data_IF_162116261310
#
_entry.id   IF_162116261310
#
_cell.length_a   1.000
_cell.length_b   1.000
_cell.length_c   1.000
_cell.angle_alpha   90.00
_cell.angle_beta   90.00
_cell.angle_gamma   90.00
#
_symmetry.space_group_name_H-M   'P 1'
#
loop_
_entity.id
_entity.type
_entity.pdbx_description
1 polymer ?
#
# COMPACT_ATOMS: atom_id res chain seq x y z
N UNK A 1 0.09 -21.34 22.06
CA UNK A 1 0.89 -20.39 21.51
C UNK A 1 0.48 -19.37 20.28
N UNK A 2 -1.08 -19.89 19.83
CA UNK A 2 -1.78 -18.73 18.85
C UNK A 2 -1.69 -17.67 19.28
N UNK A 3 -2.86 -17.47 20.87
CA UNK A 3 -3.29 -16.65 21.19
C UNK A 3 -2.12 -15.66 21.17
N UNK A 4 -0.80 -16.16 21.96
CA UNK A 4 0.45 -15.09 22.05
C UNK A 4 1.06 -14.35 20.72
N UNK A 5 1.26 -15.17 19.98
CA UNK A 5 1.22 -15.00 18.57
C UNK A 5 0.65 -13.65 18.24
N UNK A 6 -1.07 -13.83 18.02
CA UNK A 6 -1.57 -13.43 17.76
C UNK A 6 -1.79 -11.54 18.36
N UNK A 7 -1.70 -11.92 19.81
CA UNK A 7 -1.42 -10.45 20.30
C UNK A 7 -0.20 -9.95 20.04
N UNK A 8 0.79 -9.96 19.57
CA UNK A 8 1.81 -10.14 19.78
C UNK A 8 1.77 -9.40 18.11
N UNK A 9 1.45 -10.08 17.16
CA UNK A 9 1.26 -9.58 15.77
C UNK A 9 0.12 -8.04 15.75
N UNK A 10 -0.72 -8.02 16.63
CA UNK A 10 -1.58 -7.11 16.53
C UNK A 10 -1.47 -5.71 17.20
N UNK A 11 0.04 -6.05 18.45
CA UNK A 11 0.70 -4.99 19.32
C UNK A 11 1.89 -4.35 17.79
N UNK A 12 2.28 -5.28 17.32
CA UNK A 12 3.65 -4.93 16.22
C UNK A 12 2.26 -3.79 14.64
N UNK A 13 1.37 -4.04 14.47
CA UNK A 13 0.94 -4.07 13.85
C UNK A 13 0.09 -2.48 13.72
N UNK A 14 -0.29 -2.10 15.56
CA UNK A 14 -0.76 -1.44 15.83
C UNK A 14 0.32 -0.29 15.89
N UNK A 15 1.66 -0.64 16.23
CA UNK A 15 2.77 0.49 16.54
C UNK A 15 3.19 0.88 14.47
N UNK A 16 2.44 0.36 13.86
CA UNK A 16 2.82 0.74 12.37
C UNK A 16 1.50 2.41 11.89
N UNK A 17 0.87 2.59 13.03
CA UNK A 17 0.12 3.71 13.68
C UNK A 17 0.67 5.00 14.15
N UNK A 18 1.90 4.06 14.84
CA UNK A 18 2.53 5.11 15.73
C UNK A 18 3.07 6.74 15.29
N UNK A 19 2.76 7.67 15.78
CA UNK A 19 3.39 9.28 15.10
C UNK A 19 4.92 9.05 15.47
N UNK A 20 5.41 8.27 15.70
CA UNK A 20 7.30 8.20 15.34
C UNK A 20 7.48 7.27 14.07
N UNK A 21 7.76 8.19 13.43
CA UNK A 21 8.57 7.34 11.94
C UNK A 21 9.57 6.33 12.18
N UNK A 22 10.53 6.45 13.26
CA UNK A 22 11.80 5.11 13.28
C UNK A 22 11.14 3.77 14.01
N UNK A 23 10.30 4.31 14.86
CA UNK A 23 9.30 3.08 15.39
C UNK A 23 8.42 2.36 14.72
N UNK A 24 7.56 2.97 13.44
CA UNK A 24 6.98 2.52 11.89
C UNK A 24 7.88 1.76 11.17
N UNK A 25 9.55 2.18 11.41
CA UNK A 25 10.09 1.78 10.32
C UNK A 25 10.81 0.42 11.01
N UNK A 26 10.92 -0.09 12.07
CA UNK A 26 11.02 -1.09 12.97
C UNK A 26 10.13 -2.19 12.88
N UNK A 27 9.01 -1.74 13.20
CA UNK A 27 7.60 -2.62 13.13
C UNK A 27 7.35 -2.90 11.62
N UNK A 28 7.27 -1.83 10.34
CA UNK A 28 7.16 -3.19 8.69
C UNK A 28 8.57 -3.73 8.54
N UNK A 29 9.61 -3.91 9.53
CA UNK A 29 10.80 -4.61 8.70
C UNK A 29 10.70 -6.14 9.87
N UNK A 30 9.86 -5.86 10.95
CA UNK A 30 9.65 -7.24 11.65
C UNK A 30 8.74 -7.30 11.39
N UNK A 31 7.38 -6.98 10.62
CA UNK A 31 6.06 -7.52 9.83
C UNK A 31 6.84 -8.24 8.75
N UNK A 32 7.64 -7.69 7.69
CA UNK A 32 8.17 -8.23 6.56
C UNK A 32 8.94 -10.03 7.50
N UNK A 33 9.91 -9.33 8.14
CA UNK A 33 10.31 -11.30 8.59
C UNK A 33 9.27 -11.91 9.09
N UNK A 34 8.14 -11.62 10.45
CA UNK A 34 7.15 -12.19 10.44
C UNK A 34 6.08 -12.81 9.26
N UNK A 35 5.80 -12.05 7.98
CA UNK A 35 5.37 -12.72 7.08
C UNK A 35 6.11 -14.13 6.25
N UNK A 36 7.40 -13.52 6.22
CA UNK A 36 8.08 -15.01 5.69
C UNK A 36 8.49 -15.71 6.55
N UNK A 37 8.33 -15.24 8.51
CA UNK A 37 8.37 -16.84 8.64
C UNK A 37 7.26 -17.58 9.72
N UNK A 38 6.17 -16.82 9.04
CA UNK A 38 4.95 -17.50 9.19
C UNK A 38 4.18 -18.14 7.81
N UNK A 39 4.30 -17.71 6.73
CA UNK A 39 4.01 -18.23 5.43
C UNK A 39 2.71 -18.24 5.43
N UNK A 40 1.98 -19.38 4.86
CA UNK A 40 0.42 -19.66 4.84
C UNK A 40 0.07 -20.01 6.20
N UNK A 41 0.60 -19.85 7.16
CA UNK A 41 -0.02 -19.87 8.70
C UNK A 41 -0.74 -18.35 8.65
N UNK A 42 -0.41 -17.34 8.25
CA UNK A 42 -0.95 -15.86 7.85
C UNK A 42 -2.24 -16.06 7.13
N UNK A 43 -2.59 -16.75 6.60
CA UNK A 43 -4.16 -16.83 6.32
C UNK A 43 -4.85 -16.71 7.06
N UNK A 44 -5.13 -17.38 8.57
CA UNK A 44 -5.93 -17.25 9.24
C UNK A 44 -6.41 -15.81 9.98
N UNK A 45 -5.40 -15.04 10.10
CA UNK A 45 -5.59 -13.76 10.82
C UNK A 45 -5.39 -12.67 9.41
N UNK A 46 -5.41 -12.81 8.17
CA UNK A 46 -5.60 -12.24 6.77
C UNK A 46 -6.45 -11.27 6.83
N UNK A 47 -7.99 -10.95 7.77
CA UNK A 47 -9.06 -10.29 7.93
C UNK A 47 -8.53 -9.62 9.29
N UNK A 48 -7.41 -9.90 9.87
CA UNK A 48 -7.18 -8.84 11.00
C UNK A 48 -6.23 -7.89 10.25
N UNK A 49 -5.06 -8.43 9.45
CA UNK A 49 -4.10 -7.53 9.30
C UNK A 49 -4.28 -6.94 8.22
N UNK A 50 -4.86 -7.53 7.18
CA UNK A 50 -5.12 -6.21 6.25
C UNK A 50 -5.76 -4.93 6.68
N UNK A 51 -6.89 -4.94 6.84
CA UNK A 51 -7.13 -3.23 7.47
C UNK A 51 -6.55 -2.42 8.59
N UNK A 52 -5.43 -3.44 9.08
CA UNK A 52 -4.64 -2.84 10.15
C UNK A 52 -3.21 -2.10 9.22
N UNK A 53 -2.56 -3.13 7.80
CA UNK A 53 -1.69 -2.37 7.27
C UNK A 53 -2.06 -1.47 6.52
N UNK A 54 -3.55 -1.71 5.95
CA UNK A 54 -4.25 -0.53 4.81
C UNK A 54 -4.32 0.70 5.73
N UNK A 55 -4.91 0.82 6.76
CA UNK A 55 -4.92 2.34 7.84
C UNK A 55 -3.43 2.95 7.63
N UNK A 56 -2.54 2.03 8.46
CA UNK A 56 -0.78 2.45 8.46
C UNK A 56 -0.22 3.14 7.62
N UNK A 57 -0.74 2.13 5.82
CA UNK A 57 -0.14 2.40 4.76
C UNK A 57 -0.95 3.87 4.41
N UNK A 58 -2.25 4.17 4.20
CA UNK A 58 -3.15 5.68 4.29
C UNK A 58 -2.77 6.55 5.14
N UNK A 59 -2.40 6.41 6.67
CA UNK A 59 -1.48 7.43 7.40
C UNK A 59 -0.57 7.59 6.85
N UNK A 60 0.30 6.74 6.53
CA UNK A 60 1.46 7.40 5.85
C UNK A 60 1.34 8.24 4.72
N UNK A 61 0.80 7.77 3.57
CA UNK A 61 0.32 8.38 2.53
C UNK A 61 -0.21 9.87 2.55
N UNK A 62 -1.06 10.34 3.58
CA UNK A 62 -1.54 11.26 4.06
C UNK A 62 -0.22 12.13 4.74
N UNK A 63 0.36 11.80 5.85
CA UNK A 63 1.54 12.35 6.29
C UNK A 63 3.07 12.81 5.15
N UNK A 64 2.89 11.97 4.30
CA UNK A 64 4.01 12.00 3.47
C UNK A 64 3.21 13.24 2.54
N UNK A 65 4.53 14.80 2.63
CA UNK A 65 3.28 15.99 1.64
C UNK A 65 3.70 15.57 0.36
N UNK A 66 2.38 14.63 -0.30
CA UNK A 66 3.05 15.09 -2.06
C UNK A 66 2.98 16.62 -2.13
N UNK A 67 4.54 17.17 -2.26
CA UNK A 67 4.74 18.06 -3.02
C UNK A 67 4.45 18.22 -4.11
N UNK A 68 3.12 18.52 -4.24
CA UNK A 68 2.66 18.94 -5.77
C UNK A 68 1.70 20.45 -5.33
N UNK A 69 3.00 20.71 -5.14
CA UNK A 69 2.29 22.50 -4.59
C UNK A 69 3.69 23.24 -5.29
N UNK A 70 2.90 23.17 -6.66
CA UNK A 70 3.74 24.76 -7.36
C UNK A 70 4.93 25.28 -6.51
N UNK A 71 5.98 25.30 -7.41
CA UNK A 71 6.94 26.61 -6.92
C UNK A 71 6.10 28.05 -7.19
N UNK A 72 6.07 28.72 -6.91
CA UNK A 72 5.87 30.20 -7.01
C UNK A 72 6.72 30.61 -8.10
N UNK A 73 6.54 30.59 -9.16
CA UNK A 73 7.39 31.17 -10.28
C UNK A 73 8.02 32.81 -9.83
N UNK A 74 8.89 32.71 -9.24
CA UNK A 74 9.54 33.96 -9.05
C UNK A 74 10.03 34.01 -10.44
N UNK A 75 9.76 35.12 -11.31
CA UNK A 75 11.12 35.61 -12.75
C UNK A 75 12.09 36.34 -11.85
N UNK A 76 12.96 35.60 -12.63
CA UNK A 76 14.35 35.67 -12.51
C UNK A 76 14.89 37.47 -13.02
N UNK A 77 15.52 37.89 -12.18
CA UNK A 77 16.37 39.34 -12.75
C UNK A 77 17.93 38.73 -13.02
N UNK A 78 18.76 38.44 -13.45
CA UNK A 78 20.11 38.75 -14.07
C UNK A 78 21.51 38.32 -13.41
N UNK A 79 22.34 37.21 -13.93
CA UNK A 79 23.71 37.50 -14.03
C UNK A 79 24.74 36.93 -13.11
N UNK A 80 26.02 36.72 -13.15
CA UNK A 80 26.66 34.66 -13.32
C UNK A 80 27.66 34.61 -12.27
N UNK A 81 27.86 33.58 -12.12
CA UNK A 81 29.52 32.77 -12.39
C UNK A 81 30.08 31.65 -11.55
N UNK A 82 29.60 30.55 -11.63
CA UNK A 82 30.32 29.31 -11.56
C UNK A 82 30.37 28.83 -10.41
N UNK A 83 30.70 27.95 -9.66
CA UNK A 83 31.35 26.75 -9.51
C UNK A 83 30.62 25.39 -8.30
N UNK A 84 30.29 24.19 -9.24
CA UNK A 84 29.61 22.79 -8.38
C UNK A 84 28.91 22.86 -7.25
N UNK A 85 27.86 22.42 -7.73
CA UNK A 85 27.35 21.59 -7.02
C UNK A 85 25.97 20.96 -8.01
N UNK A 86 25.69 20.17 -8.86
CA UNK A 86 25.05 19.47 -9.08
C UNK A 86 24.61 18.42 -7.91
N UNK A 87 23.37 18.61 -7.65
CA UNK A 87 22.57 16.59 -7.56
C UNK A 87 21.23 16.52 -8.90
N UNK A 88 21.44 16.27 -9.68
CA UNK A 88 21.30 14.89 -10.38
C UNK A 88 19.46 14.93 -9.69
N UNK A 89 18.55 14.69 -11.08
CA UNK A 89 17.93 14.26 -11.16
C UNK A 89 16.78 13.84 -10.18
N UNK A 90 15.65 14.60 -9.47
CA UNK A 90 14.66 13.93 -8.89
C UNK A 90 13.92 12.63 -9.55
N UNK A 91 14.45 11.60 -8.85
CA UNK A 91 13.94 10.67 -8.94
C UNK A 91 12.50 10.74 -7.79
N UNK A 92 11.93 10.51 -7.91
CA UNK A 92 10.47 10.24 -6.91
C UNK A 92 11.19 8.67 -6.13
N UNK A 93 11.96 8.71 -5.35
CA UNK A 93 11.92 7.71 -4.08
C UNK A 93 10.65 7.83 -3.44
N UNK A 94 9.75 6.49 -3.62
CA UNK A 94 9.04 6.75 -2.02
C UNK A 94 9.92 6.45 -0.93
N UNK A 95 9.42 6.99 0.29
CA UNK A 95 9.99 6.90 1.67
C UNK A 95 10.31 5.56 1.88
N UNK A 96 11.37 5.11 2.79
CA UNK A 96 12.09 3.75 3.01
C UNK A 96 10.43 3.40 3.74
N UNK A 97 10.17 3.69 4.32
CA UNK A 97 8.33 3.13 4.66
C UNK A 97 7.32 2.45 3.63
N UNK A 98 7.11 3.79 2.89
CA UNK A 98 6.26 3.37 1.84
C UNK A 98 6.45 2.10 0.96
N UNK A 99 8.29 1.75 0.90
CA UNK A 99 8.44 1.02 0.34
C UNK A 99 8.30 -0.56 0.75
N UNK A 100 8.61 -0.19 2.50
CA UNK A 100 8.50 -1.32 3.23
C UNK A 100 7.20 -1.71 3.15
N UNK A 101 6.02 -0.45 3.22
CA UNK A 101 4.11 -1.43 3.23
C UNK A 101 4.48 -1.97 1.84
N UNK A 102 4.55 -1.68 0.52
CA UNK A 102 4.65 -2.39 -0.57
C UNK A 102 5.56 -3.80 -1.02
N UNK A 103 6.46 -3.89 -0.25
CA UNK A 103 7.20 -5.25 -0.37
C UNK A 103 6.62 -6.07 0.79
N UNK A 104 5.84 -5.69 1.55
CA UNK A 104 5.05 -6.72 2.87
C UNK A 104 3.65 -6.89 1.77
N UNK A 105 3.26 -6.31 1.19
CA UNK A 105 2.09 -6.62 0.28
C UNK A 105 2.22 -7.63 -0.47
N UNK A 106 3.54 -6.84 -1.26
CA UNK A 106 4.13 -8.13 -2.20
C UNK A 106 4.01 -9.58 -1.77
N UNK A 107 4.86 -9.68 -0.13
CA UNK A 107 5.64 -11.17 0.37
C UNK A 107 3.85 -11.73 0.75
N UNK A 108 2.89 -11.12 1.48
CA UNK A 108 1.97 -11.64 1.66
C UNK A 108 0.91 -11.83 0.44
N UNK A 109 1.26 -11.06 -0.80
CA UNK A 109 0.26 -12.05 -1.92
C UNK A 109 1.14 -13.36 -2.73
N UNK A 110 2.59 -13.32 -2.02
CA UNK A 110 3.41 -14.75 -2.01
C UNK A 110 2.88 -15.98 -0.92
N UNK A 111 2.65 -15.46 -0.22
CA UNK A 111 2.52 -16.57 0.71
C UNK A 111 0.94 -16.87 1.18
N UNK A 112 -0.28 -15.95 1.17
CA UNK A 112 -1.32 -16.09 1.15
C UNK A 112 -1.92 -16.48 -0.15
N UNK A 113 -3.04 -17.22 -0.28
CA UNK A 113 -4.12 -17.26 -1.20
C UNK A 113 -4.91 -16.73 -1.92
N UNK A 114 -5.10 -16.29 -2.87
CA UNK A 114 -5.92 -15.15 -3.55
C UNK A 114 -7.11 -15.12 -3.28
N UNK A 115 -7.93 -16.54 -2.88
CA UNK A 115 -8.93 -16.73 -2.77
C UNK A 115 -9.66 -15.59 -1.15
N UNK A 116 -8.62 -15.84 -0.09
CA UNK A 116 -8.44 -14.63 1.11
C UNK A 116 -8.66 -13.59 0.95
N UNK A 117 -7.83 -12.99 -0.10
CA UNK A 117 -7.59 -11.48 -0.50
C UNK A 117 -8.23 -10.46 -1.43
N UNK A 118 -8.83 -11.38 -2.71
CA UNK A 118 -8.66 -10.62 -3.84
C UNK A 118 -10.53 -10.34 -3.63
N UNK A 119 -11.60 -10.57 -3.16
CA UNK A 119 -12.82 -10.60 -2.89
C UNK A 119 -12.82 -9.28 -1.89
N UNK A 120 -11.96 -9.58 -0.48
CA UNK A 120 -12.25 -8.36 0.55
C UNK A 120 -11.61 -7.52 0.13
N UNK A 121 -10.48 -7.14 -0.55
CA UNK A 121 -9.76 -6.20 -1.45
C UNK A 121 -11.08 -5.34 -2.62
N UNK A 122 -11.19 -6.07 -3.34
CA UNK A 122 -12.12 -5.80 -4.22
C UNK A 122 -13.45 -4.97 -3.70
N UNK A 123 -14.02 -5.73 -2.94
CA UNK A 123 -15.30 -4.79 -2.04
C UNK A 123 -15.25 -3.91 -1.81
N UNK A 124 -13.54 -3.48 -1.12
CA UNK A 124 -13.09 -2.01 -0.66
C UNK A 124 -12.77 -1.19 -2.12
N UNK A 125 -12.66 -1.88 -2.82
CA UNK A 125 -12.63 -1.15 -4.22
C UNK A 125 -13.59 -0.49 -4.55
N UNK A 126 -14.58 -1.34 -5.04
CA UNK A 126 -15.89 -1.24 -5.77
C UNK A 126 -16.90 -0.46 -4.52
N UNK A 127 -16.57 -0.18 -3.06
CA UNK A 127 -17.76 0.11 -2.33
C UNK A 127 -18.74 -0.88 -1.98
N UNK A 128 -18.78 -1.68 -2.52
CA UNK A 128 -19.52 -2.79 -2.72
C UNK A 128 -19.77 -3.72 -1.43
N UNK A 129 -20.36 -3.23 -0.35
CA UNK A 129 -20.56 -3.70 0.50
C UNK A 129 -20.37 -5.57 1.11
N UNK A 130 -19.38 -5.82 2.24
CA UNK A 130 -19.75 -6.97 3.01
C UNK A 130 -20.42 -6.49 4.17
N UNK A 131 -20.62 -5.53 4.41
CA UNK A 131 -21.65 -4.58 5.55
C UNK A 131 -20.66 -4.64 6.74
N UNK A 132 -19.50 -4.33 5.81
CA UNK A 132 -18.51 -3.91 6.97
C UNK A 132 -17.99 -2.32 6.59
N UNK A 133 -18.61 -1.31 7.20
CA UNK A 133 -18.80 0.51 6.45
C UNK A 133 -17.04 0.12 6.25
N UNK A 134 -16.35 0.88 5.04
CA UNK A 134 -15.86 1.74 4.49
C UNK A 134 -15.18 3.07 5.94
N UNK A 135 -14.50 2.96 6.56
CA UNK A 135 -14.17 4.18 7.34
C UNK A 135 -13.35 5.45 6.77
N UNK A 136 -13.13 5.01 5.51
CA UNK A 136 -12.72 6.37 4.15
C UNK A 136 -12.97 6.40 3.26
N UNK A 137 -14.04 7.26 2.61
CA UNK A 137 -14.53 7.51 1.67
C UNK A 137 -14.05 8.03 0.40
N UNK A 138 -12.59 8.94 0.62
CA UNK A 138 -11.49 9.36 0.14
C UNK A 138 -10.72 8.74 -1.31
N UNK A 139 -10.65 9.20 -1.95
CA UNK A 139 -9.90 9.04 -3.30
C UNK A 139 -8.48 8.52 -3.12
N UNK A 140 -8.01 9.05 -1.92
CA UNK A 140 -6.49 8.58 -1.14
C UNK A 140 -6.58 7.35 -1.12
N UNK A 141 -7.83 6.70 -0.08
CA UNK A 141 -7.91 5.33 0.76
C UNK A 141 -8.20 4.31 -0.84
N UNK A 142 -8.88 4.77 -1.58
CA UNK A 142 -9.19 3.61 -3.10
C UNK A 142 -8.23 3.39 -3.68
N UNK A 143 -6.81 4.65 -3.71
CA UNK A 143 -5.44 3.97 -4.06
C UNK A 143 -4.70 3.25 -3.37
N UNK A 144 -4.74 3.62 -1.86
CA UNK A 144 -4.20 2.83 -1.05
C UNK A 144 -4.43 1.32 -1.39
N UNK A 145 -5.73 0.70 -1.46
CA UNK A 145 -6.38 -0.36 -1.50
C UNK A 145 -5.96 -0.99 -2.75
N UNK A 146 -6.02 -0.28 -3.58
CA UNK A 146 -6.11 -0.46 -5.02
C UNK A 146 -4.17 -0.97 -5.42
N UNK A 147 -3.17 -0.12 -4.58
CA UNK A 147 -1.67 -0.76 -4.58
C UNK A 147 -1.62 -2.08 -3.91
N UNK A 148 -2.57 -1.76 -2.32
CA UNK A 148 -1.98 -3.30 -1.80
C UNK A 148 -2.87 -4.26 -2.85
N UNK A 149 -3.87 -4.11 -3.37
CA UNK A 149 -4.30 -5.43 -4.43
C UNK A 149 -3.34 -5.93 -5.75
N UNK A 150 -2.37 -4.40 -5.97
CA UNK A 150 -2.01 -4.64 -7.25
C UNK A 150 -0.47 -5.69 -6.54
N UNK A 151 0.14 -4.87 -5.84
CA UNK A 151 1.39 -5.70 -4.71
C UNK A 151 1.11 -7.21 -4.52
N UNK A 152 0.11 -7.72 -3.76
CA UNK A 152 -0.47 -8.63 -3.70
C UNK A 152 -0.69 -9.91 -4.49
N UNK A 153 -1.35 -9.10 -6.19
CA UNK A 153 -1.62 -9.94 -7.04
C UNK A 153 -0.23 -10.26 -7.56
N UNK A 154 0.53 -9.43 -7.95
CA UNK A 154 2.30 -9.44 -8.03
C UNK A 154 2.75 -10.22 -7.73
N UNK A 155 2.75 -10.31 -6.21
CA UNK A 155 3.50 -11.65 -5.43
C UNK A 155 2.68 -13.20 -5.76
N UNK A 156 1.52 -13.20 -5.94
CA UNK A 156 1.19 -13.93 -5.57
C UNK A 156 1.59 -15.27 -7.22
N UNK A 157 1.75 -14.10 -8.11
CA UNK A 157 2.90 -14.84 -9.69
C UNK A 157 4.09 -15.62 -8.88
N UNK A 158 4.65 -15.54 -8.17
CA UNK A 158 5.76 -16.17 -7.21
C UNK A 158 5.98 -17.26 -6.33
N UNK A 159 4.27 -17.70 -6.11
CA UNK A 159 3.54 -18.70 -5.37
C UNK A 159 3.33 -20.10 -5.97
N UNK A 160 3.95 -21.01 -6.30
CA UNK A 160 3.52 -22.10 -6.88
C UNK A 160 1.87 -22.57 -7.26
N UNK A 161 1.07 -21.85 -8.45
CA UNK A 161 -0.11 -22.88 -8.51
C UNK A 161 -0.77 -21.79 -8.70
N UNK A 162 -1.33 -21.55 -9.96
CA UNK A 162 -2.80 -21.33 -10.72
C UNK A 162 -4.03 -20.24 -9.83
N UNK A 163 -4.00 -20.07 -8.73
CA UNK A 163 -4.71 -19.63 -7.40
C UNK A 163 -5.46 -18.34 -7.86
N UNK A 164 -4.92 -17.66 -9.23
CA UNK A 164 -5.34 -16.36 -9.66
C UNK A 164 -6.57 -16.23 -11.06
N UNK A 165 -6.27 -17.13 -11.21
CA UNK A 165 -6.58 -17.57 -13.06
C UNK A 165 -8.45 -17.28 -12.38
N UNK A 166 -9.50 -17.88 -11.12
CA UNK A 166 -10.07 -18.30 -10.97
C UNK A 166 -10.90 -16.75 -10.68
N UNK A 167 -10.70 -15.51 -10.35
CA UNK A 167 -10.47 -14.44 -9.99
C UNK A 167 -10.08 -13.38 -11.26
N UNK A 168 -9.85 -13.89 -12.60
CA UNK A 168 -9.32 -12.57 -13.01
C UNK A 168 -10.90 -11.99 -14.05
N UNK A 169 -11.81 -12.67 -13.91
CA UNK A 169 -13.17 -12.12 -14.29
C UNK A 169 -13.58 -10.53 -12.60
N UNK A 170 -13.07 -11.06 -11.76
CA UNK A 170 -13.67 -10.06 -10.71
C UNK A 170 -12.35 -8.63 -10.90
N UNK A 171 -11.27 -9.46 -11.23
CA UNK A 171 -10.27 -7.89 -10.96
C UNK A 171 -10.80 -6.99 -11.97
N UNK A 172 -10.96 -7.84 -13.39
CA UNK A 172 -11.00 -7.01 -14.75
C UNK A 172 -12.64 -6.08 -14.51
N UNK A 173 -13.28 -6.85 -14.27
CA UNK A 173 -14.23 -6.01 -13.45
C UNK A 173 -14.17 -4.77 -13.01
N UNK A 174 -13.61 -4.79 -11.85
CA UNK A 174 -13.72 -4.08 -10.46
C UNK A 174 -12.57 -2.73 -11.06
N UNK A 175 -11.66 -3.62 -11.41
CA UNK A 175 -10.69 -2.45 -12.56
C UNK A 175 -11.16 -1.27 -13.94
N UNK A 176 -11.79 -2.29 -14.43
CA UNK A 176 -13.16 -1.38 -15.27
C UNK A 176 -14.11 -0.31 -14.94
N UNK A 177 -14.34 -0.63 -13.92
CA UNK A 177 -15.65 0.29 -12.96
C UNK A 177 -14.71 1.22 -12.23
N UNK A 178 -13.34 1.25 -12.20
CA UNK A 178 -12.75 2.22 -11.51
C UNK A 178 -11.93 3.09 -12.45
N UNK A 179 -12.24 2.77 -14.03
CA UNK A 179 -12.09 3.71 -14.79
C UNK A 179 -12.97 4.97 -14.86
N UNK A 180 -14.03 4.88 -13.80
CA UNK A 180 -14.89 6.02 -13.78
C UNK A 180 -14.77 7.27 -12.81
N UNK A 181 -13.36 7.02 -11.79
CA UNK A 181 -12.42 7.34 -11.41
C UNK A 181 -12.19 8.62 -12.36
N UNK A 182 -12.40 9.94 -12.06
CA UNK A 182 -11.97 10.58 -12.76
C UNK A 182 -10.02 10.77 -12.76
N UNK A 183 -9.59 10.43 -13.79
CA UNK A 183 -8.15 10.71 -13.73
C UNK A 183 -7.98 12.40 -14.38
N UNK A 184 -7.87 13.06 -13.09
CA UNK A 184 -7.91 14.35 -13.09
C UNK A 184 -6.72 14.72 -14.49
N UNK A 185 -7.16 15.12 -15.76
CA UNK A 185 -6.91 15.69 -16.44
C UNK A 185 -5.83 16.92 -16.83
N UNK A 186 -5.54 17.03 -15.61
CA UNK A 186 -4.55 18.14 -15.11
C UNK A 186 -2.74 18.23 -15.40
N UNK A 187 -2.38 16.94 -16.29
CA UNK A 187 -0.88 16.80 -16.00
C UNK A 187 -0.35 16.92 -17.53
N UNK A 188 -1.34 16.99 -18.26
CA UNK A 188 -0.60 17.02 -19.78
C UNK A 188 -1.27 18.42 -20.60
N UNK A 189 -1.16 19.88 -20.10
CA UNK A 189 -0.98 20.77 -20.78
C UNK A 189 0.15 21.70 -20.73
#
# INVERSE_FOLDING_TARGET
MRSNCKRFLTAVLNELTAWQEHTRLKSIRLIMLLVVLCEEHLTIDTYTIIPLLLKAYYTTIQETPLTMHQAPISTSHHTPSFLHHTPSSIHHTPSELVYGFLTVFELMGRFIHPDTYVYYLVCRLTNEGDGVANPYTDHTYTLCVAHMLVMMVYGSKGGGGGGLAPHLDVLVKALTDLRVLPLDSGVLG
#
